data_IF_825138135748
#
_entry.id   IF_825138135748
#
_cell.length_a   1.000
_cell.length_b   1.000
_cell.length_c   1.000
_cell.angle_alpha   90.00
_cell.angle_beta   90.00
_cell.angle_gamma   90.00
#
_symmetry.space_group_name_H-M   'P 1'
#
loop_
_entity.id
_entity.type
_entity.pdbx_description
1 polymer ?
#
# COMPACT_ATOMS: atom_id res chain seq x y z
N UNK A 1 -5.68 60.36 -12.78
CA UNK A 1 -5.55 58.72 -12.38
C UNK A 1 -6.36 58.59 -11.20
N UNK A 2 -7.32 57.81 -11.40
CA UNK A 2 -8.51 57.33 -10.26
C UNK A 2 -8.18 56.45 -9.54
N UNK A 3 -7.61 56.33 -8.42
CA UNK A 3 -7.24 55.68 -7.24
C UNK A 3 -8.25 54.83 -7.18
N UNK A 4 -8.16 53.61 -7.13
CA UNK A 4 -8.67 52.35 -6.62
C UNK A 4 -8.92 52.03 -5.21
N UNK A 5 -9.20 52.65 -4.28
CA UNK A 5 -9.13 52.52 -2.79
C UNK A 5 -10.28 50.90 -2.30
N UNK A 6 -9.16 50.07 -3.11
CA UNK A 6 -9.20 48.69 -1.91
C UNK A 6 -9.86 48.76 -0.66
N UNK A 7 -11.24 48.84 -0.39
CA UNK A 7 -11.76 48.49 0.69
C UNK A 7 -11.45 47.26 1.34
N UNK A 8 -10.26 46.89 2.27
CA UNK A 8 -10.32 46.05 3.27
C UNK A 8 -11.76 45.98 3.97
N UNK A 9 -12.74 45.27 3.65
CA UNK A 9 -13.84 44.97 4.46
C UNK A 9 -13.09 43.26 5.07
N UNK A 10 -12.71 43.54 6.90
CA UNK A 10 -12.86 42.62 7.23
C UNK A 10 -14.09 41.46 7.69
N UNK A 11 -14.23 40.53 7.69
CA UNK A 11 -15.13 39.34 7.84
C UNK A 11 -15.92 39.61 8.68
N UNK A 12 -17.24 39.42 8.83
CA UNK A 12 -18.03 39.50 9.70
C UNK A 12 -18.27 38.71 10.73
N UNK A 13 -18.74 38.51 12.03
CA UNK A 13 -18.62 37.29 12.94
C UNK A 13 -19.67 36.70 12.34
N UNK A 14 -21.07 36.76 12.07
CA UNK A 14 -21.83 35.74 11.36
C UNK A 14 -21.46 34.99 9.63
N UNK A 15 -20.85 35.43 9.17
CA UNK A 15 -20.05 35.59 7.87
C UNK A 15 -18.98 34.31 8.41
N UNK A 16 -18.31 33.93 9.24
CA UNK A 16 -17.17 33.48 10.05
C UNK A 16 -18.15 32.40 10.19
N UNK A 17 -19.02 32.30 11.41
CA UNK A 17 -20.16 31.15 11.44
C UNK A 17 -20.79 30.76 10.75
N UNK A 18 -21.03 31.24 9.56
CA UNK A 18 -21.98 30.48 8.44
C UNK A 18 -20.49 29.42 8.02
N UNK A 19 -19.59 30.10 7.37
CA UNK A 19 -18.19 29.29 6.19
C UNK A 19 -17.81 28.31 7.89
N UNK A 20 -18.11 28.38 9.24
CA UNK A 20 -17.73 27.00 9.72
C UNK A 20 -18.50 25.97 10.14
N UNK A 21 -19.98 26.11 10.04
CA UNK A 21 -20.99 25.22 9.83
C UNK A 21 -21.15 24.85 8.40
N UNK A 22 -20.65 25.19 7.44
CA UNK A 22 -20.27 25.06 6.13
C UNK A 22 -19.46 24.00 5.93
N UNK A 23 -18.38 24.23 6.41
CA UNK A 23 -17.24 23.29 6.55
C UNK A 23 -17.64 22.20 7.60
N UNK A 24 -18.11 22.59 9.15
CA UNK A 24 -18.28 21.36 9.46
C UNK A 24 -19.10 20.31 8.86
N UNK A 25 -20.15 20.55 7.68
CA UNK A 25 -21.17 19.94 6.86
C UNK A 25 -20.10 18.91 5.80
N UNK A 26 -19.62 19.79 5.29
CA UNK A 26 -18.89 19.43 4.57
C UNK A 26 -17.97 18.47 4.77
N UNK A 27 -17.10 19.15 5.71
CA UNK A 27 -16.48 17.69 6.30
C UNK A 27 -16.68 16.54 7.03
N UNK A 28 -18.12 16.47 7.70
CA UNK A 28 -18.64 15.27 8.22
C UNK A 28 -18.88 14.02 7.06
N UNK A 29 -19.20 14.72 5.60
CA UNK A 29 -18.99 14.02 4.52
C UNK A 29 -17.70 13.37 3.96
N UNK A 30 -16.99 14.37 4.08
CA UNK A 30 -15.80 14.09 3.40
C UNK A 30 -15.09 13.04 3.50
N UNK A 31 -14.98 13.13 5.31
CA UNK A 31 -13.51 12.46 5.99
C UNK A 31 -14.14 10.62 6.08
N UNK A 32 -15.50 10.35 6.56
CA UNK A 32 -15.48 8.80 6.22
C UNK A 32 -15.04 8.47 4.72
N UNK A 33 -15.45 9.24 3.45
CA UNK A 33 -14.90 8.39 2.01
C UNK A 33 -13.72 8.43 2.03
N UNK A 34 -12.82 9.62 2.57
CA UNK A 34 -11.30 9.05 2.62
C UNK A 34 -10.87 8.67 2.79
N UNK A 35 -11.34 7.88 4.48
CA UNK A 35 -11.35 6.88 4.91
C UNK A 35 -10.63 5.66 4.44
N UNK A 36 -12.19 5.54 3.89
CA UNK A 36 -12.33 4.34 2.81
C UNK A 36 -11.79 4.36 1.77
N UNK A 37 -11.46 5.11 0.87
CA UNK A 37 -10.26 5.34 -0.21
C UNK A 37 -9.30 5.10 0.08
N UNK A 38 -8.41 5.57 1.56
CA UNK A 38 -7.35 5.21 1.90
C UNK A 38 -7.33 3.76 1.97
N UNK A 39 -8.01 3.19 2.86
CA UNK A 39 -8.01 1.90 2.96
C UNK A 39 -8.01 1.18 2.08
N UNK A 40 -8.80 1.28 1.35
CA UNK A 40 -9.29 0.34 0.10
C UNK A 40 -7.52 0.12 -0.67
N UNK A 41 -7.13 1.70 -0.85
CA UNK A 41 -5.39 2.41 -1.50
C UNK A 41 -4.41 0.79 -1.04
N UNK A 42 -4.52 0.47 0.75
CA UNK A 42 -3.59 0.22 0.37
C UNK A 42 -3.69 -1.49 0.76
N UNK A 43 -5.08 -1.38 0.47
CA UNK A 43 -4.95 -3.36 -0.12
C UNK A 43 -5.12 -3.68 -1.09
N UNK A 44 -5.23 -2.22 -2.02
CA UNK A 44 -4.76 -2.84 -3.60
C UNK A 44 -3.04 -2.72 -3.55
N UNK A 45 -2.30 -1.51 -2.86
CA UNK A 45 -1.08 -1.77 -3.28
C UNK A 45 -0.24 -3.05 -2.26
N UNK A 46 -1.23 -3.49 -1.33
CA UNK A 46 -0.46 -5.06 -0.56
C UNK A 46 -0.79 -5.79 -1.66
N UNK A 47 -2.12 -5.63 -2.46
CA UNK A 47 -2.47 -6.69 -3.33
C UNK A 47 -1.27 -6.60 -4.63
N UNK A 48 -0.92 -5.38 -5.18
CA UNK A 48 -0.05 -5.26 -6.10
C UNK A 48 1.61 -5.75 -5.48
N UNK A 49 2.24 -5.57 -4.79
CA UNK A 49 3.07 -6.23 -3.99
C UNK A 49 2.86 -7.33 -3.77
N UNK A 50 1.75 -8.27 -3.52
CA UNK A 50 1.97 -9.69 -3.40
C UNK A 50 2.11 -10.11 -5.06
N UNK A 51 1.51 -9.43 -6.26
CA UNK A 51 1.62 -9.95 -7.78
C UNK A 51 3.08 -9.66 -8.20
N UNK A 52 3.61 -8.72 -7.80
CA UNK A 52 5.19 -8.24 -8.12
C UNK A 52 6.16 -9.41 -7.79
N UNK A 53 5.84 -9.66 -6.33
CA UNK A 53 6.74 -10.65 -5.45
C UNK A 53 6.31 -12.41 -6.02
N UNK A 54 5.21 -12.68 -6.82
CA UNK A 54 4.67 -13.90 -7.54
C UNK A 54 5.69 -14.15 -8.99
N UNK A 55 5.34 -12.19 -9.91
CA UNK A 55 6.55 -12.28 -10.88
C UNK A 55 7.80 -12.10 -10.62
N UNK A 56 8.27 -12.20 -9.31
CA UNK A 56 9.76 -12.29 -9.28
C UNK A 56 10.10 -13.37 -8.90
N UNK A 57 9.57 -14.24 -8.24
CA UNK A 57 9.33 -15.55 -8.21
C UNK A 57 9.53 -16.50 -9.42
N UNK A 58 8.67 -16.06 -10.24
CA UNK A 58 8.68 -16.47 -11.69
C UNK A 58 9.83 -16.29 -12.59
N UNK A 59 10.60 -14.94 -12.80
CA UNK A 59 11.96 -14.13 -12.96
C UNK A 59 12.66 -14.88 -12.47
N UNK A 60 13.33 -15.40 -11.22
CA UNK A 60 14.02 -16.52 -10.47
C UNK A 60 13.94 -17.62 -11.51
N UNK A 61 12.98 -18.13 -11.23
CA UNK A 61 12.54 -19.70 -11.91
C UNK A 61 13.39 -19.64 -12.83
N UNK A 62 12.98 -18.48 -14.12
CA UNK A 62 13.57 -18.40 -15.46
C UNK A 62 14.92 -18.26 -15.51
N UNK A 63 15.56 -17.89 -14.72
CA UNK A 63 17.19 -17.65 -14.83
C UNK A 63 17.84 -18.42 -13.73
N UNK A 64 17.20 -18.84 -12.80
CA UNK A 64 18.34 -19.92 -12.32
C UNK A 64 18.03 -21.65 -12.51
N UNK A 65 18.71 -22.41 -12.88
CA UNK A 65 18.66 -23.91 -13.40
C UNK A 65 17.73 -24.24 -12.69
N UNK A 66 17.97 -24.14 -11.14
CA UNK A 66 18.16 -25.64 -10.09
C UNK A 66 17.25 -24.27 -9.25
N UNK A 67 16.06 -23.26 -9.34
CA UNK A 67 15.87 -22.54 -8.86
C UNK A 67 14.75 -23.10 -7.65
N UNK A 68 13.99 -24.67 -7.85
CA UNK A 68 13.17 -24.70 -7.25
C UNK A 68 13.57 -25.65 -6.27
N UNK A 69 14.97 -26.16 -6.34
CA UNK A 69 15.65 -27.08 -5.72
C UNK A 69 16.51 -25.96 -4.46
N UNK A 70 16.72 -25.07 -5.03
CA UNK A 70 17.17 -23.73 -3.93
C UNK A 70 16.49 -23.45 -2.97
N UNK A 71 14.78 -22.96 -3.67
CA UNK A 71 13.99 -22.67 -3.32
C UNK A 71 13.57 -23.28 -2.01
N UNK A 72 13.42 -24.50 -2.17
CA UNK A 72 12.55 -25.99 -1.05
C UNK A 72 13.77 -25.71 0.01
N UNK A 73 14.91 -25.21 -0.22
CA UNK A 73 16.42 -25.82 0.54
C UNK A 73 15.85 -24.49 2.22
N UNK A 74 15.65 -23.29 1.63
CA UNK A 74 15.09 -22.12 2.29
C UNK A 74 14.35 -22.78 3.62
N UNK A 75 14.25 -22.56 4.51
CA UNK A 75 13.62 -23.21 5.54
C UNK A 75 12.93 -21.93 6.44
N UNK A 76 13.07 -20.72 5.89
CA UNK A 76 11.94 -19.80 6.13
C UNK A 76 11.80 -18.58 5.46
N UNK A 77 10.76 -17.81 5.67
CA UNK A 77 10.23 -16.76 4.64
C UNK A 77 11.22 -15.44 4.28
N UNK A 78 12.00 -15.32 5.28
CA UNK A 78 13.52 -14.81 5.07
C UNK A 78 14.07 -15.05 4.14
N UNK A 79 14.84 -16.12 3.96
CA UNK A 79 15.53 -16.99 3.25
C UNK A 79 15.29 -17.01 1.47
N UNK A 80 13.84 -17.41 1.90
CA UNK A 80 12.55 -17.27 0.28
C UNK A 80 12.90 -16.25 0.01
N UNK A 81 12.77 -15.15 0.26
CA UNK A 81 12.75 -13.49 0.31
C UNK A 81 13.83 -12.95 -0.21
N UNK A 82 14.81 -13.51 0.39
CA UNK A 82 16.85 -13.37 -0.11
C UNK A 82 17.08 -14.04 -1.81
N UNK A 83 16.00 -15.31 -2.11
CA UNK A 83 16.33 -15.58 -3.27
C UNK A 83 15.70 -15.28 -4.49
N UNK A 84 14.50 -14.48 -3.91
CA UNK A 84 13.32 -13.77 -4.80
C UNK A 84 14.00 -12.39 -5.06
N UNK A 85 14.66 -11.99 -4.31
CA UNK A 85 14.79 -9.89 -4.19
C UNK A 85 16.13 -9.38 -4.85
N UNK A 86 16.57 -10.31 -5.58
CA UNK A 86 17.75 -9.50 -6.90
C UNK A 86 16.59 -9.11 -7.86
N UNK A 87 15.34 -9.89 -8.15
CA UNK A 87 14.23 -9.89 -9.03
C UNK A 87 13.05 -9.06 -8.51
N UNK A 88 12.97 -8.02 -7.58
CA UNK A 88 11.67 -7.33 -7.10
C UNK A 88 12.53 -5.91 -7.42
N UNK A 89 11.58 -5.25 -7.95
CA UNK A 89 11.81 -3.82 -8.05
C UNK A 89 11.61 -2.69 -6.79
N UNK A 90 12.58 -2.40 -6.47
CA UNK A 90 12.44 -1.41 -5.02
C UNK A 90 12.27 -2.28 -3.77
N UNK A 91 13.05 -3.91 -3.90
CA UNK A 91 12.84 -4.08 -2.74
C UNK A 91 13.62 -3.76 -1.27
N UNK A 92 13.12 -3.83 -0.50
CA UNK A 92 13.99 -3.33 0.77
C UNK A 92 14.43 -4.69 1.69
N UNK A 93 14.72 -4.47 2.53
CA UNK A 93 15.51 -5.76 3.19
C UNK A 93 15.06 -6.87 3.77
N UNK A 94 13.57 -6.54 4.19
CA UNK A 94 12.61 -7.45 4.35
C UNK A 94 11.09 -7.00 3.70
N UNK A 95 10.23 -8.57 3.50
CA UNK A 95 9.27 -8.54 2.54
C UNK A 95 8.17 -7.63 3.51
N UNK A 96 8.55 -7.23 4.60
CA UNK A 96 7.42 -6.78 5.55
C UNK A 96 7.44 -5.29 5.40
N UNK A 97 8.78 -4.33 4.73
CA UNK A 97 9.12 -3.23 4.22
C UNK A 97 8.29 -2.66 3.36
N UNK A 98 7.93 -3.64 2.76
CA UNK A 98 7.37 -3.20 1.48
C UNK A 98 5.64 -3.13 1.30
N UNK A 99 5.03 -3.46 2.62
CA UNK A 99 4.10 -3.57 2.47
C UNK A 99 2.87 -2.16 3.57
N UNK A 100 2.03 -1.81 3.28
CA UNK A 100 1.48 -1.28 4.28
C UNK A 100 1.19 -1.37 5.92
N UNK A 101 0.86 -1.33 6.78
CA UNK A 101 0.79 -1.56 8.39
C UNK A 101 -0.78 -2.46 8.35
N UNK A 102 0.26 -3.35 9.18
CA UNK A 102 -1.29 -4.62 9.06
C UNK A 102 -1.28 -5.75 7.91
N UNK A 103 -0.63 -5.74 7.10
CA UNK A 103 -0.34 -6.38 5.90
C UNK A 103 0.66 -7.23 6.07
N UNK A 104 0.97 -8.73 6.16
CA UNK A 104 2.37 -9.44 5.97
C UNK A 104 1.80 -10.62 4.58
N UNK A 105 2.84 -10.94 4.06
CA UNK A 105 3.65 -11.67 3.11
C UNK A 105 3.61 -13.17 3.62
N UNK A 106 3.20 -14.06 3.65
CA UNK A 106 4.07 -15.51 3.75
C UNK A 106 4.44 -16.22 2.70
N UNK A 107 5.49 -17.18 2.77
CA UNK A 107 6.36 -18.14 1.56
C UNK A 107 5.88 -19.31 1.73
N UNK A 108 5.21 -19.83 0.55
CA UNK A 108 5.29 -21.60 1.08
C UNK A 108 6.67 -21.95 0.80
N UNK A 109 6.43 -23.73 1.04
CA UNK A 109 7.52 -24.11 0.46
C UNK A 109 7.83 -24.58 -0.94
N UNK A 110 7.30 -24.26 -1.55
CA UNK A 110 6.61 -24.98 -2.70
C UNK A 110 7.00 -23.18 -3.60
N UNK A 111 7.80 -23.16 -4.92
CA UNK A 111 7.80 -22.19 -5.67
C UNK A 111 7.15 -21.79 -6.06
N UNK A 112 5.53 -23.05 -7.04
CA UNK A 112 4.98 -22.58 -7.72
C UNK A 112 3.81 -21.91 -7.15
N UNK A 113 3.37 -22.02 -5.80
CA UNK A 113 2.37 -21.51 -5.08
C UNK A 113 2.59 -20.19 -4.72
N UNK A 114 1.65 -19.66 -4.87
CA UNK A 114 1.15 -18.17 -4.76
C UNK A 114 1.39 -18.10 -3.44
N UNK A 115 2.16 -16.68 -3.34
CA UNK A 115 2.91 -16.22 -1.71
C UNK A 115 1.48 -15.61 -1.51
N UNK A 116 0.93 -16.43 0.26
CA UNK A 116 -0.05 -15.98 1.11
C UNK A 116 0.09 -14.76 1.75
N UNK A 117 -0.94 -13.36 1.41
CA UNK A 117 -1.41 -12.50 1.74
C UNK A 117 -2.40 -11.89 3.10
N UNK A 118 -1.75 -11.77 3.70
CA UNK A 118 -2.74 -11.33 5.10
C UNK A 118 -2.93 -10.19 5.69
N UNK A 119 -3.73 -9.67 5.91
CA UNK A 119 -4.17 -8.23 6.14
C UNK A 119 -5.00 -8.01 7.70
N UNK A 120 -5.48 -6.88 7.79
CA UNK A 120 -5.78 -6.91 9.52
C UNK A 120 -7.54 -7.51 9.21
N UNK A 121 -8.25 -7.96 8.02
CA UNK A 121 -9.30 -8.31 7.93
C UNK A 121 -9.38 -9.91 8.06
N UNK A 122 -7.74 -10.47 7.67
CA UNK A 122 -7.49 -12.02 7.43
C UNK A 122 -6.54 -12.31 6.10
N UNK A 123 -6.98 -13.47 5.62
CA UNK A 123 -6.71 -13.36 4.60
C UNK A 123 -7.22 -13.06 3.19
N UNK A 124 -6.16 -12.58 2.29
CA UNK A 124 -6.71 -11.86 1.06
C UNK A 124 -6.26 -12.75 -0.42
N UNK A 125 -7.91 -12.84 -0.86
CA UNK A 125 -7.22 -13.92 -2.42
C UNK A 125 -7.09 -12.83 -3.47
N UNK A 126 -6.19 -12.65 -4.44
CA UNK A 126 -5.26 -12.47 -5.33
C UNK A 126 -5.53 -12.87 -6.68
#
# INVERSE_FOLDING_TARGET
MKKILASKKAFSLPEILLVVVLLGIVSAVSVPLVFNLLESGHRELAKSVAHSMNAAKHSFTMRQYNAEQLYAHAINDVERYQLIQPYLPGSGDTSDTLLPEGYHIRFHALLKQKVELTGPEGLIVY
#
